data_IF_857475982588
#
_entry.id   IF_857475982588
#
_cell.length_a   1.000
_cell.length_b   1.000
_cell.length_c   1.000
_cell.angle_alpha   90.00
_cell.angle_beta   90.00
_cell.angle_gamma   90.00
#
_symmetry.space_group_name_H-M   'P 1'
#
loop_
_entity.id
_entity.type
_entity.pdbx_description
1 polymer ?
#
# COMPACT_ATOMS: atom_id res chain seq x y z
N UNK A 1 -25.64 1.29 14.08
CA UNK A 1 -24.56 2.55 13.61
C UNK A 1 -24.01 2.18 12.82
N UNK A 2 -24.09 2.90 11.19
CA UNK A 2 -22.93 2.52 10.37
C UNK A 2 -21.57 3.78 10.68
N UNK A 3 -20.53 2.60 10.24
CA UNK A 3 -19.22 3.80 10.66
C UNK A 3 -18.85 3.80 9.55
N UNK A 4 -18.35 5.08 9.14
CA UNK A 4 -17.58 5.11 7.55
C UNK A 4 -16.05 5.68 7.95
N UNK A 5 -15.38 5.14 6.82
CA UNK A 5 -13.73 4.95 6.66
C UNK A 5 -13.97 6.84 6.91
N UNK A 6 -12.60 6.95 7.39
CA UNK A 6 -11.95 8.37 7.16
C UNK A 6 -11.44 8.44 6.10
N UNK A 7 -10.86 7.77 5.15
CA UNK A 7 -10.08 7.17 3.92
C UNK A 7 -10.77 6.85 3.26
N UNK A 8 -11.11 7.08 2.16
CA UNK A 8 -11.47 5.93 1.20
C UNK A 8 -9.89 5.57 0.20
N UNK A 9 -10.49 4.67 -0.48
CA UNK A 9 -9.26 3.52 -0.74
C UNK A 9 -9.57 3.71 -2.73
N UNK A 10 -9.09 4.24 -3.45
CA UNK A 10 -8.49 3.53 -4.76
C UNK A 10 -7.18 3.23 -5.12
N UNK A 11 -7.47 2.53 -6.17
CA UNK A 11 -6.24 2.70 -6.67
C UNK A 11 -5.49 2.94 -8.00
N UNK A 12 -4.55 3.10 -7.85
CA UNK A 12 -3.81 4.14 -8.95
C UNK A 12 -4.15 3.45 -10.33
N UNK A 13 -4.75 4.22 -11.42
CA UNK A 13 -5.29 3.55 -13.15
C UNK A 13 -4.32 4.42 -14.14
N UNK A 14 -3.47 3.53 -14.46
CA UNK A 14 -3.23 3.70 -15.31
C UNK A 14 -3.54 4.41 -16.92
N UNK A 15 -3.00 5.31 -17.85
CA UNK A 15 -3.75 5.85 -18.81
C UNK A 15 -4.40 4.96 -19.44
N UNK A 16 -3.82 3.66 -19.79
CA UNK A 16 -4.59 2.48 -20.67
C UNK A 16 -5.85 1.90 -19.73
N UNK A 17 -6.02 2.48 -18.80
CA UNK A 17 -7.25 1.97 -17.55
C UNK A 17 -6.67 0.50 -16.67
N UNK A 18 -5.42 0.05 -16.89
CA UNK A 18 -4.95 -1.00 -15.99
C UNK A 18 -5.40 -0.34 -14.66
N UNK A 19 -5.26 -1.27 -13.53
CA UNK A 19 -4.97 -0.88 -12.57
C UNK A 19 -4.02 -1.86 -11.71
N UNK A 20 -2.20 -1.88 -11.70
CA UNK A 20 -1.98 -2.65 -12.00
C UNK A 20 -1.46 -3.51 -9.67
N UNK A 21 -1.90 -2.67 -9.25
CA UNK A 21 -2.13 -3.17 -7.89
C UNK A 21 -3.01 -3.91 -7.45
N UNK A 22 -4.45 -3.69 -8.03
CA UNK A 22 -5.92 -4.28 -8.25
C UNK A 22 -5.39 -5.43 -8.46
N UNK A 23 -4.81 -5.93 -9.48
CA UNK A 23 -4.51 -7.27 -10.58
C UNK A 23 -3.46 -7.97 -9.24
N UNK A 24 -2.15 -7.20 -9.04
CA UNK A 24 -1.06 -7.87 -7.95
C UNK A 24 -1.72 -7.99 -6.93
N UNK A 25 -2.73 -7.34 -6.21
CA UNK A 25 -3.41 -8.38 -5.19
C UNK A 25 -4.53 -9.23 -5.46
N UNK A 26 -5.27 -9.15 -6.72
CA UNK A 26 -5.86 -10.70 -6.91
C UNK A 26 -5.59 -11.73 -7.15
N UNK A 27 -3.90 -11.61 -7.72
CA UNK A 27 -2.94 -12.54 -7.92
C UNK A 27 -2.02 -13.48 -6.47
N UNK A 28 -2.51 -12.41 -5.60
CA UNK A 28 -2.22 -13.47 -4.02
C UNK A 28 -2.67 -14.32 -3.71
N UNK A 29 -2.35 -15.00 -2.91
CA UNK A 29 -2.99 -16.40 -2.11
C UNK A 29 -3.96 -15.44 -1.12
N UNK A 30 -5.13 -16.32 -1.06
CA UNK A 30 -6.01 -15.76 -0.36
C UNK A 30 -5.72 -15.10 0.94
N UNK A 31 -5.02 -16.27 1.98
CA UNK A 31 -4.88 -15.29 3.27
C UNK A 31 -3.58 -14.49 3.10
N UNK A 32 -2.94 -13.62 1.89
CA UNK A 32 -2.13 -12.60 1.71
C UNK A 32 -2.95 -11.39 1.64
N UNK A 33 -3.97 -11.59 0.67
CA UNK A 33 -5.50 -10.43 0.17
C UNK A 33 -5.87 -10.24 1.27
N UNK A 34 -6.03 -11.16 2.29
CA UNK A 34 -7.08 -10.76 3.45
C UNK A 34 -6.31 -10.06 4.24
N UNK A 35 -5.10 -10.29 4.91
CA UNK A 35 -4.54 -9.53 5.68
C UNK A 35 -3.65 -7.89 4.72
N UNK A 36 -3.99 -8.35 3.56
CA UNK A 36 -3.65 -6.89 2.85
C UNK A 36 -5.04 -6.19 3.01
N UNK A 37 -6.06 -6.41 2.86
CA UNK A 37 -7.40 -5.61 2.54
C UNK A 37 -7.77 -5.23 4.89
N UNK A 38 -7.17 -5.96 5.26
CA UNK A 38 -7.31 -6.05 7.05
C UNK A 38 -6.77 -4.60 6.85
N UNK A 39 -5.63 -4.34 6.54
CA UNK A 39 -4.28 -3.55 7.14
C UNK A 39 -5.21 -2.33 6.17
N UNK A 40 -5.22 -2.19 4.66
CA UNK A 40 -5.70 -1.13 4.20
C UNK A 40 -6.90 -0.37 4.97
N UNK A 41 -7.89 -1.39 5.44
CA UNK A 41 -9.21 -0.86 6.51
C UNK A 41 -8.97 -0.46 7.46
N UNK A 42 -7.71 -0.86 7.96
CA UNK A 42 -7.48 -0.23 9.58
C UNK A 42 -6.98 1.17 9.23
N UNK A 43 -6.30 1.46 7.82
CA UNK A 43 -5.81 2.96 7.68
C UNK A 43 -6.98 3.39 7.24
N UNK A 44 -7.40 2.91 6.34
CA UNK A 44 -9.19 3.32 6.26
C UNK A 44 -10.09 4.61 7.33
N UNK A 45 -10.04 3.39 8.28
CA UNK A 45 -10.81 3.90 9.48
C UNK A 45 -10.04 4.59 10.89
N UNK A 46 -8.65 4.51 11.08
CA UNK A 46 -8.33 4.99 11.66
C UNK A 46 -7.00 6.35 11.50
N UNK A 47 -7.11 6.29 10.35
CA UNK A 47 -6.16 7.76 9.74
C UNK A 47 -6.58 8.76 10.72
N UNK A 48 -5.21 9.70 11.00
CA UNK A 48 -3.78 9.10 10.77
C UNK A 48 -3.65 8.27 11.62
N UNK A 49 -2.70 7.34 11.13
CA UNK A 49 -1.88 5.90 12.17
C UNK A 49 -0.66 6.37 11.85
N UNK A 50 0.49 6.19 12.64
CA UNK A 50 1.74 6.00 12.53
C UNK A 50 2.22 5.15 12.60
N UNK A 51 3.81 4.82 12.91
CA UNK A 51 4.51 3.58 12.98
C UNK A 51 4.33 2.61 13.80
N UNK A 52 4.30 1.14 14.17
CA UNK A 52 4.53 0.44 13.23
C UNK A 52 4.00 0.06 11.96
N UNK A 53 2.83 0.70 11.57
CA UNK A 53 1.49 0.39 10.58
C UNK A 53 1.86 1.47 8.87
N UNK A 54 2.15 2.30 9.27
CA UNK A 54 2.19 3.34 8.27
C UNK A 54 2.93 4.20 8.50
N UNK A 55 3.87 4.14 7.92
CA UNK A 55 5.28 5.50 7.93
C UNK A 55 5.64 6.50 6.49
N UNK A 56 5.78 7.49 7.03
CA UNK A 56 5.85 8.46 5.91
C UNK A 56 7.14 8.23 5.19
N UNK A 57 6.94 8.17 4.00
CA UNK A 57 8.28 7.81 3.23
C UNK A 57 8.69 9.23 2.23
N UNK A 58 7.79 10.62 2.04
CA UNK A 58 8.16 11.36 1.31
C UNK A 58 6.83 12.44 1.47
N UNK A 59 7.03 13.37 1.12
CA UNK A 59 6.29 14.55 1.25
C UNK A 59 4.80 14.29 1.27
N UNK A 60 4.43 13.52 0.04
CA UNK A 60 3.04 13.19 -0.20
C UNK A 60 2.87 11.59 -0.39
N UNK A 61 3.99 10.71 -0.11
CA UNK A 61 3.72 9.37 -0.45
C UNK A 61 4.16 8.65 1.33
N UNK A 62 3.36 7.64 1.78
CA UNK A 62 3.40 7.12 2.59
C UNK A 62 3.40 5.25 2.49
N UNK A 63 3.60 4.42 3.80
CA UNK A 63 4.28 3.26 2.99
C UNK A 63 3.19 2.92 4.30
N UNK A 64 2.23 1.48 4.13
CA UNK A 64 1.50 0.44 4.77
C UNK A 64 2.78 -0.17 5.01
N UNK A 65 2.57 -1.10 6.00
CA UNK A 65 4.08 -2.43 6.15
C UNK A 65 2.90 -2.96 6.84
N UNK A 66 2.72 -4.11 6.03
CA UNK A 66 1.99 -5.23 6.35
C UNK A 66 2.84 -6.74 6.64
N UNK A 67 2.62 -7.20 8.10
CA UNK A 67 3.49 -8.91 7.86
C UNK A 67 2.43 -10.15 7.01
N UNK A 68 3.09 -10.43 6.41
CA UNK A 68 2.53 -12.13 6.42
C UNK A 68 3.83 -13.25 6.80
N UNK A 69 3.55 -14.11 6.55
CA UNK A 69 3.74 -15.06 7.10
C UNK A 69 5.39 -15.07 7.48
N UNK A 70 5.98 -15.06 5.93
CA UNK A 70 7.58 -15.19 6.78
C UNK A 70 8.26 -14.24 4.96
N UNK A 71 7.04 -12.84 5.40
CA UNK A 71 7.49 -11.62 4.34
C UNK A 71 6.62 -10.42 4.82
N UNK A 72 7.23 -9.52 4.31
CA UNK A 72 6.31 -8.31 4.65
C UNK A 72 5.99 -7.75 3.46
N UNK A 73 4.91 -7.29 3.46
CA UNK A 73 4.12 -6.29 2.15
C UNK A 73 4.42 -4.93 2.13
N UNK A 74 4.48 -4.30 1.46
CA UNK A 74 4.61 -2.98 1.61
C UNK A 74 3.42 -2.42 0.82
N UNK A 75 2.66 -1.39 0.86
CA UNK A 75 2.07 -0.57 -0.17
C UNK A 75 2.45 0.97 -0.24
N UNK A 76 2.18 1.45 -1.28
CA UNK A 76 2.81 2.91 -1.42
C UNK A 76 1.55 3.75 -1.84
N UNK A 77 0.98 4.58 -1.03
CA UNK A 77 -0.29 5.35 -0.99
C UNK A 77 -0.07 6.80 -0.71
N UNK A 78 -0.76 7.55 -2.06
CA UNK A 78 -0.60 9.38 -1.43
C UNK A 78 -1.89 9.73 -1.45
N UNK A 79 -2.31 10.61 -0.81
CA UNK A 79 -3.82 11.38 0.18
C UNK A 79 -4.42 12.18 -1.92
N UNK A 80 -5.17 12.05 -1.72
CA UNK A 80 -6.03 13.18 -2.40
C UNK A 80 -7.08 13.70 -1.98
N UNK A 81 -7.17 14.61 -1.16
CA UNK A 81 -8.63 15.06 -0.19
C UNK A 81 -8.46 13.77 1.24
N UNK A 82 -9.69 13.28 0.89
CA UNK A 82 -9.68 12.40 1.84
C UNK A 82 -9.45 10.77 0.92
N UNK A 83 -9.09 10.84 0.47
CA UNK A 83 -8.79 9.63 -0.86
C UNK A 83 -7.42 9.18 -0.84
N UNK A 84 -7.21 7.76 -0.34
CA UNK A 84 -6.03 7.26 -0.33
C UNK A 84 -5.95 6.65 -1.66
N UNK A 85 -5.13 6.96 -2.23
CA UNK A 85 -4.48 6.38 -3.83
C UNK A 85 -3.60 5.42 -3.44
N UNK A 86 -3.93 4.29 -4.18
CA UNK A 86 -2.52 3.03 -3.82
C UNK A 86 -2.05 3.04 -4.83
N UNK A 87 -0.53 3.25 -4.86
CA UNK A 87 0.37 3.62 -5.97
C UNK A 87 1.13 2.47 -6.86
N UNK A 88 1.62 1.51 -5.37
CA UNK A 88 2.21 0.66 -5.98
C UNK A 88 2.39 -0.87 -4.83
N UNK A 89 2.74 -1.74 -4.61
CA UNK A 89 2.73 -2.72 -3.74
C UNK A 89 3.68 -3.57 -4.30
N UNK A 90 4.28 -4.16 -3.30
CA UNK A 90 5.17 -5.55 -3.62
C UNK A 90 5.59 -6.26 -2.42
N UNK A 91 6.48 -7.10 -2.15
CA UNK A 91 6.36 -8.46 -1.13
C UNK A 91 8.28 -7.97 -1.00
N UNK A 92 8.16 -7.79 0.27
CA UNK A 92 9.99 -7.93 0.23
C UNK A 92 10.13 -9.20 1.24
N UNK A 93 10.71 -9.92 0.78
CA UNK A 93 11.56 -10.83 1.30
C UNK A 93 12.54 -10.78 2.44
N UNK A 94 12.24 -11.41 3.54
CA UNK A 94 13.32 -11.10 4.72
C UNK A 94 15.02 -11.59 4.04
N UNK A 95 14.99 -12.58 2.77
CA UNK A 95 16.66 -12.58 2.83
C UNK A 95 16.85 -12.02 1.68
N UNK A 96 16.34 -10.84 0.65
CA UNK A 96 16.79 -10.13 0.17
C UNK A 96 17.43 -8.75 1.05
N UNK A 97 18.66 -8.34 0.06
CA UNK A 97 19.15 -6.70 0.37
C UNK A 97 17.93 -5.66 -0.04
N UNK A 98 18.02 -4.83 1.22
CA UNK A 98 16.91 -3.90 1.19
C UNK A 98 17.40 -2.97 -0.32
N UNK A 99 18.18 -2.72 -0.66
CA UNK A 99 18.63 -2.04 -2.00
C UNK A 99 18.00 -2.57 -2.98
N UNK A 100 17.32 -3.47 -3.26
CA UNK A 100 17.13 -4.32 -3.94
C UNK A 100 15.84 -3.59 -4.77
N UNK A 101 15.06 -3.13 -3.75
CA UNK A 101 13.50 -2.91 -3.42
C UNK A 101 13.50 -1.49 -3.38
N UNK A 102 14.16 -0.90 -3.62
CA UNK A 102 13.85 0.80 -3.34
C UNK A 102 13.66 1.40 -4.82
N UNK A 103 14.87 1.17 -5.86
CA UNK A 103 15.27 1.70 -6.69
C UNK A 103 14.19 2.30 -7.47
N UNK A 104 13.28 1.60 -7.60
CA UNK A 104 12.01 1.53 -8.43
C UNK A 104 10.99 2.84 -7.69
N UNK A 105 10.19 2.45 -6.49
CA UNK A 105 9.85 3.45 -6.13
C UNK A 105 10.60 4.76 -6.45
N UNK A 106 11.43 5.16 -6.18
CA UNK A 106 12.00 6.30 -6.05
C UNK A 106 12.25 6.60 -7.75
N UNK A 107 12.37 6.06 -8.51
CA UNK A 107 12.28 6.31 -9.99
C UNK A 107 10.40 6.69 -10.40
N UNK A 108 10.36 6.14 -10.13
CA UNK A 108 8.61 6.71 -10.43
C UNK A 108 8.60 7.79 -9.60
N UNK A 109 8.43 7.69 -8.31
CA UNK A 109 7.87 9.62 -7.73
C UNK A 109 8.79 10.73 -7.86
N UNK A 110 9.54 10.12 -9.01
CA UNK A 110 10.23 11.43 -9.32
C UNK A 110 10.00 11.89 -10.65
N UNK A 111 9.40 10.91 -11.83
CA UNK A 111 8.63 11.41 -13.02
C UNK A 111 7.84 11.83 -12.89
#
# INVERSE_FOLDING_TARGET
MIMEPILKASFFRSDSGNEPVREWLKALPATDRRSMGEDIKTVQFGWPIGMPLVRHLDSSIWEIRIKLENQIARILFCLEGSTMVILHGFIKNNKQPPSMTWIWPRNESKS
#
